data_IF_867295920696
#
_entry.id   IF_867295920696
#
_cell.length_a   1.000
_cell.length_b   1.000
_cell.length_c   1.000
_cell.angle_alpha   90.00
_cell.angle_beta   90.00
_cell.angle_gamma   90.00
#
_symmetry.space_group_name_H-M   'P 1'
#
loop_
_entity.id
_entity.type
_entity.pdbx_description
1 polymer ?
#
# COMPACT_ATOMS: atom_id res chain seq x y z
N UNK A 1 -15.66 5.14 7.51
CA UNK A 1 -15.27 4.39 6.46
C UNK A 1 -16.00 5.46 4.99
N UNK A 2 -14.83 6.11 4.45
CA UNK A 2 -15.48 6.98 3.48
C UNK A 2 -15.29 6.55 2.04
N UNK A 3 -15.17 5.21 1.36
CA UNK A 3 -15.02 5.03 -0.21
C UNK A 3 -16.19 4.57 -0.34
N UNK A 4 -16.98 5.09 -1.50
CA UNK A 4 -17.78 4.08 -2.36
C UNK A 4 -17.27 3.17 -2.94
N UNK A 5 -18.39 2.37 -3.65
CA UNK A 5 -18.69 0.93 -3.59
C UNK A 5 -17.57 0.76 -5.57
N UNK A 6 -16.99 0.00 -5.05
CA UNK A 6 -15.49 -0.05 -6.19
C UNK A 6 -14.77 1.30 -6.62
N UNK A 7 -14.90 1.67 -5.71
CA UNK A 7 -13.82 2.86 -5.33
C UNK A 7 -12.22 2.04 -5.57
N UNK A 8 -11.45 2.80 -6.00
CA UNK A 8 -9.88 3.06 -5.66
C UNK A 8 -9.07 3.05 -4.35
N UNK A 9 -8.61 2.60 -3.40
CA UNK A 9 -7.78 2.97 -2.29
C UNK A 9 -6.45 3.25 -2.70
N UNK A 10 -6.04 4.00 -2.62
CA UNK A 10 -4.64 4.76 -2.66
C UNK A 10 -3.37 5.05 -1.63
N UNK A 11 -2.34 3.91 -0.69
CA UNK A 11 -2.22 4.00 0.43
C UNK A 11 -0.74 3.92 0.43
N UNK A 12 -0.14 4.95 0.85
CA UNK A 12 1.22 5.19 0.95
C UNK A 12 1.93 5.47 2.01
N UNK A 13 3.51 4.57 2.79
CA UNK A 13 4.18 5.43 3.41
C UNK A 13 5.80 5.66 3.18
N UNK A 14 6.12 6.60 3.66
CA UNK A 14 7.55 7.33 3.73
C UNK A 14 8.34 6.93 4.32
N UNK A 15 8.20 6.30 5.62
CA UNK A 15 8.46 5.93 6.83
C UNK A 15 9.54 4.49 6.59
N UNK A 16 10.97 4.86 6.72
CA UNK A 16 11.23 3.47 6.50
C UNK A 16 11.46 2.87 7.11
N UNK A 17 11.04 2.81 8.76
CA UNK A 17 10.77 1.92 9.64
C UNK A 17 9.51 0.75 9.11
N UNK A 18 8.93 1.81 8.33
CA UNK A 18 7.20 0.69 7.84
C UNK A 18 8.04 -0.06 6.69
N UNK A 19 7.69 -1.68 7.02
CA UNK A 19 8.48 -2.71 5.63
C UNK A 19 7.09 -2.15 4.87
N UNK A 20 7.59 -3.04 2.99
CA UNK A 20 6.17 -2.99 2.48
C UNK A 20 5.50 -4.01 2.85
N UNK A 21 6.08 -5.41 3.49
CA UNK A 21 5.01 -5.95 3.76
C UNK A 21 4.63 -5.88 5.28
N UNK A 22 4.88 -5.20 6.04
CA UNK A 22 3.84 -4.68 7.23
C UNK A 22 2.83 -3.82 6.41
N UNK A 23 2.92 -2.64 5.51
CA UNK A 23 2.12 -2.24 4.82
C UNK A 23 1.35 -2.85 4.16
N UNK A 24 1.45 -3.88 3.86
CA UNK A 24 0.43 -5.03 2.96
C UNK A 24 -0.48 -5.83 4.27
N UNK A 25 0.22 -6.27 5.30
CA UNK A 25 -0.45 -6.47 6.20
C UNK A 25 -1.13 -5.71 7.19
N UNK A 26 -1.20 -4.72 7.13
CA UNK A 26 -2.13 -3.34 7.49
C UNK A 26 -3.45 -2.89 6.44
N UNK A 27 -2.77 -3.61 5.14
CA UNK A 27 -3.73 -2.93 4.67
C UNK A 27 -5.04 -4.30 3.84
N UNK A 28 -4.34 -5.51 4.38
CA UNK A 28 -5.09 -6.93 4.23
C UNK A 28 -6.14 -7.01 6.10
N UNK A 29 -5.37 -6.60 6.74
CA UNK A 29 -6.37 -6.67 8.16
C UNK A 29 -7.41 -5.46 8.41
N UNK A 30 -6.98 -4.33 7.96
CA UNK A 30 -8.27 -2.91 7.77
C UNK A 30 -9.12 -3.17 7.15
N UNK A 31 -9.23 -4.10 5.68
CA UNK A 31 -10.10 -4.33 4.62
C UNK A 31 -10.71 -5.26 5.63
N UNK A 32 -10.21 -6.38 5.95
CA UNK A 32 -11.02 -7.29 6.97
C UNK A 32 -11.97 -7.28 7.94
N UNK A 33 -11.43 -5.84 8.55
CA UNK A 33 -12.45 -5.34 10.11
C UNK A 33 -13.69 -4.70 9.40
N UNK A 34 -13.08 -4.24 8.29
CA UNK A 34 -14.68 -3.66 7.93
C UNK A 34 -15.26 -4.30 6.45
N UNK A 35 -15.23 -5.56 6.88
CA UNK A 35 -16.04 -6.44 6.07
C UNK A 35 -16.07 -6.21 4.51
N UNK A 36 -14.32 -5.57 3.96
CA UNK A 36 -14.31 -5.20 2.28
C UNK A 36 -13.33 -6.15 1.70
N UNK A 37 -13.58 -6.84 0.58
CA UNK A 37 -12.65 -7.45 -0.18
C UNK A 37 -11.44 -6.05 -1.23
N UNK A 38 -10.03 -6.69 -1.02
CA UNK A 38 -9.12 -5.61 -1.17
C UNK A 38 -8.41 -6.11 -2.12
N UNK A 39 -8.20 -5.78 -3.43
CA UNK A 39 -7.71 -6.18 -4.70
C UNK A 39 -6.35 -5.20 -4.97
N UNK A 40 -4.94 -5.79 -4.87
CA UNK A 40 -3.71 -4.53 -5.18
C UNK A 40 -3.49 -4.65 -6.73
N UNK A 41 -4.01 -3.85 -7.33
CA UNK A 41 -4.04 -3.49 -8.93
C UNK A 41 -2.25 -2.94 -9.16
N UNK A 42 -2.09 -2.41 -8.30
CA UNK A 42 -0.52 -1.76 -9.10
C UNK A 42 0.07 -1.71 -7.47
N UNK A 43 1.50 -1.27 -7.45
CA UNK A 43 2.04 -1.04 -6.60
C UNK A 43 3.55 -0.09 -7.30
N UNK A 44 3.60 1.16 -6.57
CA UNK A 44 5.05 2.60 -6.73
C UNK A 44 5.74 2.44 -5.48
N UNK A 45 6.56 3.12 -5.82
CA UNK A 45 7.55 3.84 -5.12
C UNK A 45 8.19 4.77 -5.41
N UNK A 46 9.57 5.19 -5.02
CA UNK A 46 10.53 6.33 -4.84
C UNK A 46 10.75 7.08 -6.36
N UNK A 47 10.46 7.82 -7.15
CA UNK A 47 11.25 8.33 -8.65
C UNK A 47 12.39 8.49 -8.48
N UNK A 48 12.96 8.56 -10.00
CA UNK A 48 14.54 8.19 -10.49
C UNK A 48 15.27 9.18 -10.18
N UNK A 49 14.62 10.36 -9.30
CA UNK A 49 15.68 11.99 -8.93
C UNK A 49 15.72 11.26 -7.39
N UNK A 50 14.94 10.42 -6.98
CA UNK A 50 15.61 9.36 -5.69
C UNK A 50 15.89 7.97 -5.82
N UNK A 51 16.99 7.95 -6.25
CA UNK A 51 17.40 6.51 -6.13
C UNK A 51 17.75 5.66 -5.22
N UNK A 52 17.54 4.02 -4.97
CA UNK A 52 17.39 3.28 -4.53
C UNK A 52 18.36 2.59 -4.45
N UNK A 53 19.86 2.68 -3.50
CA UNK A 53 21.18 2.39 -3.49
C UNK A 53 21.06 1.37 -2.72
N UNK A 54 21.58 0.02 -3.85
CA UNK A 54 21.28 -1.98 -3.38
C UNK A 54 21.37 -1.83 -2.34
N UNK A 55 23.07 -1.22 -1.80
CA UNK A 55 23.20 -1.92 -0.34
C UNK A 55 22.96 -0.86 1.19
N UNK A 56 22.13 0.22 0.36
CA UNK A 56 21.81 0.69 1.40
C UNK A 56 20.27 1.15 1.41
N UNK A 57 19.95 -0.16 2.25
CA UNK A 57 17.97 0.01 2.68
C UNK A 57 17.13 0.80 2.96
N UNK A 58 17.99 1.96 3.66
CA UNK A 58 17.24 2.97 3.98
C UNK A 58 17.16 4.02 3.16
N UNK A 59 17.85 3.85 1.99
CA UNK A 59 17.32 4.36 0.74
C UNK A 59 15.92 4.35 -0.17
N UNK A 60 15.37 2.98 0.23
CA UNK A 60 13.75 2.39 -0.26
C UNK A 60 13.31 2.46 0.91
N UNK A 61 12.51 3.87 1.12
CA UNK A 61 11.86 4.50 1.85
C UNK A 61 10.21 4.56 1.78
N UNK A 62 10.22 4.96 0.45
CA UNK A 62 8.43 4.89 -0.19
C UNK A 62 7.86 3.33 -0.63
N UNK A 63 6.82 3.61 0.17
CA UNK A 63 5.97 2.39 -0.92
C UNK A 63 4.71 2.83 -0.69
N UNK A 64 3.99 2.34 -2.11
CA UNK A 64 2.80 2.83 -2.85
C UNK A 64 1.92 1.53 -2.84
N UNK A 65 0.76 1.26 -2.53
CA UNK A 65 -0.35 0.21 -2.60
C UNK A 65 -1.56 1.07 -3.70
N UNK A 66 -2.34 0.68 -4.82
CA UNK A 66 -3.14 1.11 -5.28
C UNK A 66 -3.82 -0.43 -5.49
N UNK A 67 -5.22 -0.03 -5.17
CA UNK A 67 -6.04 -0.94 -4.35
C UNK A 67 -7.50 -0.86 -4.84
N UNK A 68 -8.26 -2.16 -5.87
CA UNK A 68 -9.58 -1.98 -6.31
C UNK A 68 -10.44 -2.11 -4.48
N UNK A 69 -11.30 -1.93 -4.01
CA UNK A 69 -12.10 -2.09 -3.00
C UNK A 69 -13.50 -2.68 -3.13
N UNK A 70 -14.17 -3.95 -3.17
CA UNK A 70 -15.38 -4.31 -3.17
C UNK A 70 -16.22 -4.91 -2.41
N UNK A 71 -16.90 -4.97 -2.31
CA UNK A 71 -17.92 -5.56 -1.19
C UNK A 71 -17.65 -7.25 -1.00
N UNK A 72 -16.82 -7.65 -0.06
CA UNK A 72 -17.29 -9.05 0.55
C UNK A 72 -18.07 -9.71 -0.25
N UNK A 73 -17.74 -11.00 -0.42
CA UNK A 73 -18.61 -11.91 -1.05
C UNK A 73 -19.45 -12.34 0.12
#
# INVERSE_FOLDING_TARGET
QVLEKDGILVSASCSYHLSKANLHEILRSSARHIDRNLTIVATGGQAPDHPIHPAISETEYLKTYFCAVSESL
#
